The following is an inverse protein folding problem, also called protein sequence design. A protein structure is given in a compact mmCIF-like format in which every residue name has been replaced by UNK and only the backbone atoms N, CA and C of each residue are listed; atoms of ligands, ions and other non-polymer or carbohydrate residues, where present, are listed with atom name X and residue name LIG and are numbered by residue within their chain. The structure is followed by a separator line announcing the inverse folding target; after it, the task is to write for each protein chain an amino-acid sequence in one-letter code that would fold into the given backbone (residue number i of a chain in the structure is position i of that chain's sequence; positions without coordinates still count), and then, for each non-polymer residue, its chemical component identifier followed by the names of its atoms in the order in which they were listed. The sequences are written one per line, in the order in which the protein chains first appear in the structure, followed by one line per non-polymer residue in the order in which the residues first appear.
data_IF_157944942136
#
_entry.id   IF_157944942136
#
_cell.length_a   1.000
_cell.length_b   1.000
_cell.length_c   1.000
_cell.angle_alpha   90.00
_cell.angle_beta   90.00
_cell.angle_gamma   90.00
#
_symmetry.space_group_name_H-M   'P 1'
#
loop_
_entity.id
_entity.type
_entity.pdbx_description
1 polymer ?
#
# COMPACT_ATOMS: atom_id res chain seq x y z
N UNK A 1 -0.91 1.98 58.74
CA UNK A 1 -0.36 1.87 58.27
C UNK A 1 1.11 2.38 58.19
N UNK A 2 2.47 1.77 58.98
CA UNK A 2 3.46 2.62 59.26
C UNK A 2 3.98 3.17 58.33
N UNK A 3 3.89 4.44 57.85
CA UNK A 3 4.76 5.12 57.47
C UNK A 3 6.65 4.47 57.02
N UNK A 4 6.63 3.74 58.33
CA UNK A 4 8.28 3.42 58.45
C UNK A 4 8.81 2.31 57.42
N UNK A 5 7.56 1.13 57.36
CA UNK A 5 7.60 0.23 57.02
C UNK A 5 7.58 0.32 55.59
N UNK A 6 6.45 1.12 55.18
CA UNK A 6 6.60 1.37 53.75
C UNK A 6 7.42 1.76 53.03
N UNK A 7 8.54 2.58 53.75
CA UNK A 7 9.64 3.45 53.23
C UNK A 7 10.81 2.37 53.51
N UNK A 8 10.79 1.40 54.34
CA UNK A 8 11.55 0.04 54.55
C UNK A 8 11.49 -0.86 53.19
N UNK A 9 10.22 -1.22 52.87
CA UNK A 9 9.89 -1.93 51.83
C UNK A 9 10.64 -1.01 50.62
N UNK A 10 9.97 -0.37 50.38
CA UNK A 10 10.57 0.55 48.77
C UNK A 10 12.11 0.75 48.73
N UNK A 11 12.65 0.95 50.37
CA UNK A 11 14.09 1.49 50.14
C UNK A 11 14.91 0.00 49.76
N UNK A 12 13.82 -1.29 50.32
CA UNK A 12 14.89 -2.24 49.70
C UNK A 12 14.41 -3.03 48.57
N UNK A 13 13.27 -2.80 47.46
CA UNK A 13 13.17 -2.81 46.29
C UNK A 13 13.81 -1.47 45.60
N UNK A 14 14.10 -0.64 45.54
CA UNK A 14 14.65 0.43 45.16
C UNK A 14 16.40 0.11 45.20
N UNK A 15 17.68 -0.68 46.07
CA UNK A 15 18.77 -0.70 46.46
C UNK A 15 19.42 -1.09 45.20
N UNK A 16 20.11 0.11 45.22
CA UNK A 16 21.23 -0.37 43.62
C UNK A 16 20.52 0.67 42.53
N UNK A 17 19.36 1.62 42.69
CA UNK A 17 18.71 2.32 42.02
C UNK A 17 19.02 4.46 42.62
N UNK A 18 19.01 4.63 41.73
CA UNK A 18 19.27 6.32 42.34
C UNK A 18 16.97 6.85 42.05
N UNK A 19 16.65 6.93 43.32
CA UNK A 19 15.40 7.60 43.25
C UNK A 19 14.90 8.45 44.68
N UNK A 20 14.08 9.09 44.57
CA UNK A 20 13.73 9.99 45.52
C UNK A 20 11.98 9.71 45.19
N UNK A 21 12.02 9.55 47.17
CA UNK A 21 10.33 9.18 47.21
C UNK A 21 10.11 10.45 47.96
N UNK A 22 8.96 11.27 47.86
CA UNK A 22 8.10 12.19 48.61
C UNK A 22 6.95 11.79 48.84
N UNK A 23 6.56 11.53 50.21
CA UNK A 23 5.45 11.29 51.01
C UNK A 23 4.58 12.15 51.28
N UNK A 24 3.30 12.26 51.57
CA UNK A 24 3.11 13.49 52.03
C UNK A 24 1.36 12.92 53.46
N UNK A 25 2.05 13.20 54.41
CA UNK A 25 0.89 12.70 55.51
C UNK A 25 0.54 13.54 56.17
N UNK A 26 -1.15 13.94 56.78
CA UNK A 26 -1.42 14.91 57.52
C UNK A 26 -0.54 16.55 57.50
N UNK A 27 0.22 16.58 56.39
CA UNK A 27 0.53 18.21 55.89
C UNK A 27 2.00 18.23 56.28
N UNK A 28 2.50 16.89 56.50
CA UNK A 28 4.34 17.09 56.63
C UNK A 28 4.68 16.25 55.40
N UNK A 29 5.43 16.43 54.78
CA UNK A 29 6.48 15.92 53.85
C UNK A 29 7.83 15.00 54.27
N UNK A 30 7.21 13.64 54.08
CA UNK A 30 8.72 12.89 54.49
C UNK A 30 9.31 12.46 53.30
N UNK A 31 10.89 13.19 52.83
CA UNK A 31 11.38 13.33 51.80
C UNK A 31 12.28 11.75 52.12
N UNK A 32 13.04 11.28 51.13
CA UNK A 32 13.61 10.25 50.95
C UNK A 32 14.28 10.07 49.94
N UNK A 33 15.58 10.01 49.84
CA UNK A 33 16.28 9.62 48.84
C UNK A 33 16.81 8.12 48.78
N UNK A 34 17.72 7.57 47.75
CA UNK A 34 18.02 6.42 47.47
C UNK A 34 18.89 6.45 46.34
N UNK A 35 20.71 6.39 46.73
CA UNK A 35 21.43 6.52 45.81
C UNK A 35 22.01 7.74 45.27
N UNK A 36 22.65 8.20 44.29
CA UNK A 36 23.07 9.63 44.41
C UNK A 36 21.34 10.27 43.41
N UNK A 37 21.14 11.26 44.00
CA UNK A 37 20.32 12.39 43.79
C UNK A 37 20.45 13.31 42.56
N UNK A 38 22.14 13.69 42.43
CA UNK A 38 22.44 14.30 40.98
C UNK A 38 22.28 13.33 39.76
N UNK A 39 22.05 11.84 40.09
CA UNK A 39 22.02 11.26 38.44
C UNK A 39 20.30 11.26 38.21
N UNK A 40 19.43 12.20 39.14
CA UNK A 40 17.97 12.02 38.72
C UNK A 40 17.85 13.38 37.83
N UNK A 41 17.66 12.68 36.61
CA UNK A 41 16.75 13.71 35.42
C UNK A 41 16.20 14.98 35.73
N UNK A 42 16.54 15.75 34.68
CA UNK A 42 15.28 16.80 35.87
C UNK A 42 13.41 16.60 35.53
N UNK A 43 13.69 15.91 33.79
CA UNK A 43 12.52 15.50 33.32
C UNK A 43 12.57 13.66 32.93
N UNK A 44 12.34 13.31 34.08
CA UNK A 44 12.08 11.72 33.92
C UNK A 44 10.69 11.84 32.90
N UNK A 45 11.51 11.21 31.21
CA UNK A 45 10.11 10.78 31.09
C UNK A 45 9.53 9.25 31.57
N UNK A 46 8.54 9.85 31.65
CA UNK A 46 7.70 8.50 32.57
C UNK A 46 7.45 7.19 31.29
N UNK A 47 8.13 6.70 31.89
CA UNK A 47 8.26 5.31 30.89
C UNK A 47 7.63 4.58 31.42
N UNK A 48 6.02 4.75 31.86
CA UNK A 48 5.06 3.91 31.49
C UNK A 48 5.04 2.68 30.13
N UNK A 49 5.33 1.91 30.55
CA UNK A 49 5.29 0.41 29.97
C UNK A 49 4.14 0.13 31.00
N UNK A 50 2.87 -0.56 29.90
CA UNK A 50 1.75 -1.27 30.83
C UNK A 50 2.39 -2.60 30.98
N UNK A 51 2.62 -3.18 32.41
CA UNK A 51 2.85 -4.05 32.76
C UNK A 51 2.51 -5.67 32.30
N UNK A 52 3.28 -6.25 31.60
CA UNK A 52 3.59 -7.70 30.92
C UNK A 52 2.03 -7.61 29.94
N UNK A 53 1.65 -7.08 29.19
CA UNK A 53 0.77 -7.05 28.11
C UNK A 53 2.00 -7.32 26.71
N UNK A 54 1.25 -8.08 26.31
CA UNK A 54 2.05 -8.73 24.47
C UNK A 54 2.39 -7.93 23.51
N UNK A 55 2.79 -7.00 22.68
CA UNK A 55 2.92 -6.35 21.84
C UNK A 55 2.03 -6.43 21.01
N UNK A 56 2.20 -8.23 20.19
CA UNK A 56 1.41 -8.63 19.10
C UNK A 56 0.33 -9.28 19.07
N UNK A 57 -0.30 -9.24 20.70
CA UNK A 57 -1.89 -10.17 21.01
C UNK A 57 -2.60 -8.36 21.05
N UNK A 58 -1.64 -6.67 21.62
CA UNK A 58 -2.35 -5.70 21.54
C UNK A 58 -3.01 -5.93 19.72
N UNK A 59 -1.54 -6.02 18.78
CA UNK A 59 -1.74 -5.54 17.46
C UNK A 59 -3.08 -5.92 16.91
N UNK A 60 -3.24 -7.49 17.40
CA UNK A 60 -4.19 -8.41 16.73
C UNK A 60 -5.76 -8.15 16.99
N UNK A 61 -5.93 -7.23 18.70
CA UNK A 61 -7.00 -6.94 19.06
C UNK A 61 -7.23 -5.64 18.30
N UNK A 62 -6.09 -4.82 17.98
CA UNK A 62 -6.45 -3.52 17.40
C UNK A 62 -6.65 -3.68 15.67
N UNK A 63 -6.11 -4.71 15.17
CA UNK A 63 -6.50 -5.60 13.41
C UNK A 63 -7.87 -5.48 13.62
N UNK A 64 -8.12 -6.38 14.75
CA UNK A 64 -9.81 -6.31 14.57
C UNK A 64 -10.64 -5.52 14.76
N UNK A 65 -10.68 -4.54 15.22
CA UNK A 65 -11.39 -3.23 15.74
C UNK A 65 -11.42 -2.13 13.94
N UNK A 66 -9.87 -2.43 13.22
CA UNK A 66 -9.97 -1.35 12.20
C UNK A 66 -11.08 -1.53 11.03
N UNK A 67 -11.50 -0.57 10.74
CA UNK A 67 -12.64 -0.48 9.62
C UNK A 67 -11.99 0.02 8.26
N UNK A 68 -10.70 -0.11 8.04
CA UNK A 68 -10.38 -0.15 6.55
C UNK A 68 -10.62 -1.73 5.83
N UNK A 69 -10.22 -1.23 4.94
CA UNK A 69 -11.04 -2.48 3.35
C UNK A 69 -9.79 -3.50 3.98
N UNK A 70 -11.10 -4.51 3.10
CA UNK A 70 -10.34 -6.12 3.44
C UNK A 70 -8.98 -6.15 3.19
N UNK A 71 -8.19 -5.67 2.22
CA UNK A 71 -6.69 -5.83 1.32
C UNK A 71 -5.98 -5.21 2.63
N UNK A 72 -6.46 -4.20 3.22
CA UNK A 72 -5.39 -3.80 4.47
C UNK A 72 -5.19 -4.67 5.65
N UNK A 73 -6.88 -4.71 5.78
CA UNK A 73 -6.45 -5.53 7.12
C UNK A 73 -5.73 -6.89 6.78
N UNK A 74 -6.40 -7.63 5.48
CA UNK A 74 -5.19 -8.80 5.09
C UNK A 74 -3.82 -8.46 5.37
N UNK A 75 -3.43 -7.19 5.01
CA UNK A 75 -2.04 -6.84 4.93
C UNK A 75 -1.29 -7.07 6.38
N UNK A 76 -2.43 -6.06 7.06
CA UNK A 76 -1.72 -6.05 8.58
C UNK A 76 -1.93 -7.74 9.31
N UNK A 77 -2.62 -8.44 9.09
CA UNK A 77 -2.83 -9.80 9.76
C UNK A 77 -1.41 -10.86 8.75
N UNK A 78 -1.22 -10.12 8.03
CA UNK A 78 -0.02 -11.00 7.19
C UNK A 78 1.43 -10.59 7.89
N UNK A 79 1.16 -9.37 8.16
CA UNK A 79 2.03 -9.19 8.88
C UNK A 79 2.74 -8.84 10.23
N UNK A 80 1.75 -9.29 11.07
CA UNK A 80 1.26 -10.09 12.35
C UNK A 80 1.93 -11.17 12.12
N UNK A 81 1.27 -11.95 11.26
CA UNK A 81 1.74 -13.63 11.40
C UNK A 81 3.08 -13.71 11.07
N UNK A 82 4.07 -12.89 9.81
CA UNK A 82 5.58 -12.65 10.19
C UNK A 82 6.05 -12.15 11.19
N UNK A 83 5.24 -11.40 12.14
CA UNK A 83 5.85 -10.73 13.54
C UNK A 83 5.91 -12.18 14.16
N UNK A 84 5.10 -12.96 14.14
CA UNK A 84 4.66 -13.93 15.53
C UNK A 84 5.59 -15.37 14.90
N UNK A 85 6.07 -14.82 13.60
CA UNK A 85 7.43 -16.02 13.45
C UNK A 85 8.79 -16.19 13.20
N UNK A 86 8.66 -14.61 13.78
CA UNK A 86 10.14 -13.76 14.04
C UNK A 86 10.39 -14.10 15.88
N UNK A 87 9.31 -13.70 16.45
CA UNK A 87 8.77 -13.61 17.80
C UNK A 87 7.26 -14.47 18.49
N UNK A 88 7.35 -15.27 19.12
CA UNK A 88 6.12 -15.73 19.67
C UNK A 88 5.43 -14.44 20.33
N UNK A 89 6.18 -14.26 21.16
CA UNK A 89 5.64 -13.08 22.16
C UNK A 89 6.59 -12.06 22.25
N UNK A 90 5.79 -10.91 22.47
CA UNK A 90 6.58 -9.57 22.72
C UNK A 90 6.46 -8.64 23.30
N UNK A 91 6.61 -8.39 23.96
CA UNK A 91 6.31 -7.05 25.57
C UNK A 91 6.43 -6.28 24.62
N UNK A 92 6.17 -5.20 25.29
CA UNK A 92 6.13 -3.69 24.47
C UNK A 92 7.79 -3.07 24.74
N UNK A 93 8.35 -3.36 26.01
CA UNK A 93 9.71 -2.82 26.47
C UNK A 93 10.78 -3.65 25.86
N UNK A 94 10.27 -4.74 24.89
CA UNK A 94 11.07 -5.40 24.05
C UNK A 94 11.08 -4.80 22.22
N UNK A 95 10.52 -4.14 22.35
CA UNK A 95 9.84 -3.19 21.18
C UNK A 95 11.07 -1.89 21.09
N UNK A 96 12.44 -2.30 21.10
CA UNK A 96 13.64 -1.41 20.63
C UNK A 96 14.56 -1.24 19.16
N UNK A 97 15.38 -0.51 19.50
CA UNK A 97 16.26 -0.28 18.23
C UNK A 97 16.20 -1.79 17.44
N UNK A 98 16.89 -2.53 18.66
CA UNK A 98 17.46 -3.76 18.23
C UNK A 98 16.78 -4.43 18.11
N UNK A 99 15.55 -4.76 18.41
CA UNK A 99 14.26 -5.94 17.64
C UNK A 99 13.77 -5.18 16.56
N UNK A 100 13.78 -3.89 15.80
CA UNK A 100 13.61 -3.25 14.44
C UNK A 100 14.76 -4.08 13.54
N UNK A 101 15.61 -4.09 14.01
CA UNK A 101 16.95 -4.32 13.05
C UNK A 101 17.32 -5.67 12.95
N UNK A 102 16.61 -6.23 14.09
CA UNK A 102 16.51 -8.30 14.34
C UNK A 102 16.01 -8.33 13.51
N UNK A 103 14.40 -7.73 13.67
CA UNK A 103 13.09 -7.96 12.75
C UNK A 103 13.63 -8.04 10.96
N UNK A 104 14.39 -6.76 10.87
CA UNK A 104 14.47 -6.79 9.41
C UNK A 104 15.93 -7.46 9.06
N UNK A 105 17.00 -8.36 9.83
CA UNK A 105 17.67 -9.18 9.47
C UNK A 105 17.03 -10.64 9.67
N UNK A 106 15.90 -11.08 10.06
CA UNK A 106 15.24 -12.44 9.87
C UNK A 106 14.47 -12.36 8.39
N UNK A 107 14.06 -11.09 8.37
CA UNK A 107 13.27 -11.30 6.87
C UNK A 107 14.08 -11.61 5.93
N UNK A 108 15.37 -10.73 5.78
CA UNK A 108 16.62 -10.84 4.99
C UNK A 108 17.14 -12.34 4.77
N UNK A 109 17.15 -12.84 6.07
CA UNK A 109 17.39 -14.12 6.07
C UNK A 109 16.35 -15.01 5.62
N UNK A 110 15.13 -15.53 5.70
CA UNK A 110 13.83 -15.49 4.97
C UNK A 110 13.97 -15.50 3.64
N UNK A 111 14.67 -14.71 3.28
CA UNK A 111 14.73 -14.33 1.33
C UNK A 111 13.91 -13.45 0.64
N UNK A 112 13.03 -12.73 1.94
CA UNK A 112 11.86 -11.66 1.14
C UNK A 112 12.79 -10.32 0.72
N UNK A 113 12.02 -10.49 -0.57
CA UNK A 113 12.54 -9.28 -1.37
C UNK A 113 12.60 -7.81 -0.67
N UNK A 114 13.01 -7.12 -1.06
CA UNK A 114 13.35 -5.53 -0.34
C UNK A 114 12.01 -4.59 -0.09
N UNK A 115 11.44 -4.74 -1.15
CA UNK A 115 10.31 -4.55 -1.15
C UNK A 115 9.20 -4.56 -0.30
N UNK A 116 9.17 -5.94 -0.21
CA UNK A 116 8.10 -6.90 1.16
C UNK A 116 8.78 -6.59 2.61
N UNK A 117 10.15 -6.33 2.62
CA UNK A 117 10.77 -6.00 4.06
C UNK A 117 9.88 -4.55 3.88
N UNK A 118 10.18 -4.00 3.04
CA UNK A 118 9.75 -2.54 3.07
C UNK A 118 8.57 -2.69 4.11
N UNK A 119 7.21 -3.07 2.94
CA UNK A 119 5.95 -3.47 3.40
C UNK A 119 5.61 -3.37 5.29
N UNK A 120 6.57 -4.87 5.62
CA UNK A 120 6.18 -4.94 6.72
C UNK A 120 7.01 -4.13 7.72
N UNK A 121 7.69 -3.70 7.48
CA UNK A 121 8.40 -2.22 8.42
C UNK A 121 7.64 -1.22 8.05
N UNK A 122 7.04 -0.99 7.20
CA UNK A 122 6.03 0.18 7.29
C UNK A 122 4.64 -0.02 8.26
N UNK A 123 4.19 -1.17 8.04
CA UNK A 123 2.60 -1.72 9.28
C UNK A 123 3.57 -1.53 10.65
N UNK A 124 4.72 -2.10 10.61
CA UNK A 124 5.41 -2.73 12.49
C UNK A 124 5.28 -1.07 13.12
N UNK A 125 5.83 -0.47 11.99
CA UNK A 125 6.41 1.28 12.47
C UNK A 125 4.61 1.67 12.79
N UNK A 126 4.14 1.19 12.19
CA UNK A 126 2.57 2.13 12.24
C UNK A 126 1.76 1.56 13.40
N UNK A 127 1.78 0.60 13.93
CA UNK A 127 1.42 -0.24 15.15
C UNK A 127 2.52 0.50 16.36
N UNK A 128 3.29 0.48 15.97
CA UNK A 128 4.19 1.02 17.17
C UNK A 128 4.16 2.53 17.22
N UNK A 129 3.65 3.26 16.27
CA UNK A 129 3.07 4.65 16.51
C UNK A 129 2.03 5.20 16.99
N UNK A 130 0.96 3.74 16.66
CA UNK A 130 -0.29 3.51 17.55
C UNK A 130 -0.24 3.38 19.09
N UNK A 131 0.72 2.07 19.07
CA UNK A 131 0.71 1.92 20.67
C UNK A 131 1.82 3.34 21.57
N UNK A 132 2.13 4.43 20.91
CA UNK A 132 2.69 5.95 21.52
C UNK A 132 1.85 6.12 21.71
N UNK A 133 0.85 6.55 20.89
CA UNK A 133 -0.30 7.31 20.50
C UNK A 133 -1.55 6.78 21.84
N UNK A 134 -1.46 5.66 22.06
CA UNK A 134 -1.90 4.82 23.08
C UNK A 134 -1.38 5.16 24.84
N UNK A 135 -0.28 5.01 24.61
CA UNK A 135 0.36 5.72 25.95
C UNK A 135 1.23 4.20 26.81
N UNK A 136 0.96 3.43 25.78
CA UNK A 136 1.33 1.56 25.56
C UNK A 136 3.13 1.71 25.94
N UNK A 137 3.99 2.88 25.03
CA UNK A 137 5.15 2.99 24.98
C UNK A 137 5.69 3.94 24.92
N UNK A 138 6.56 4.76 25.12
CA UNK A 138 6.71 6.17 25.34
C UNK A 138 7.96 6.45 24.78
N UNK A 139 9.02 4.92 23.84
CA UNK A 139 10.23 5.17 23.19
C UNK A 139 10.02 4.61 22.11
N UNK A 140 10.43 6.00 20.84
CA UNK A 140 10.23 5.13 19.69
C UNK A 140 11.25 4.62 18.99
N UNK A 141 11.25 3.35 18.43
CA UNK A 141 12.20 2.66 17.80
C UNK A 141 12.78 2.90 16.76
N UNK A 142 12.09 3.22 15.96
CA UNK A 142 12.21 3.47 14.47
C UNK A 142 13.06 5.12 14.19
N UNK A 143 13.42 5.65 15.45
CA UNK A 143 14.07 7.13 15.38
C UNK A 143 15.09 7.12 14.43
N UNK A 144 16.31 6.22 14.90
CA UNK A 144 17.01 6.02 13.68
C UNK A 144 17.65 4.90 12.79
N UNK A 145 16.10 4.34 12.40
CA UNK A 145 16.22 3.27 11.57
C UNK A 145 15.21 3.96 10.00
N UNK A 146 16.31 3.28 9.24
CA UNK A 146 15.37 3.85 7.96
C UNK A 146 14.94 2.95 6.60
N UNK A 147 13.71 2.91 6.57
CA UNK A 147 13.46 1.97 5.39
C UNK A 147 13.99 1.90 4.39
N UNK A 148 14.28 0.77 3.51
CA UNK A 148 14.98 0.77 2.07
C UNK A 148 14.18 0.51 1.35
N UNK A 149 13.75 0.98 0.22
CA UNK A 149 12.71 0.62 -0.94
C UNK A 149 13.70 0.84 -1.84
N UNK A 150 13.29 -0.53 -3.03
CA UNK A 150 13.67 -0.07 -4.52
C UNK A 150 12.91 0.48 -5.64
N UNK A 151 13.76 0.78 -6.22
CA UNK A 151 12.45 1.45 -7.60
C UNK A 151 12.77 -0.21 -8.78
N UNK A 152 11.22 -0.66 -8.81
CA UNK A 152 11.21 -2.13 -9.37
C UNK A 152 10.56 -1.18 -10.53
N UNK A 153 11.57 -1.61 -11.67
CA UNK A 153 10.58 -1.23 -13.19
C UNK A 153 8.98 -1.83 -13.11
N UNK A 154 8.00 -0.96 -13.30
CA UNK A 154 6.59 -1.44 -13.76
C UNK A 154 6.67 -1.91 -15.05
N UNK A 155 6.51 -3.15 -15.06
CA UNK A 155 6.26 -3.58 -16.27
C UNK A 155 4.27 -3.27 -17.07
N UNK A 156 4.95 -3.14 -18.17
CA UNK A 156 3.77 -2.38 -19.16
C UNK A 156 4.00 -3.00 -20.85
N UNK A 157 3.10 -3.22 -21.67
CA UNK A 157 2.79 -4.30 -23.08
C UNK A 157 3.61 -3.02 -23.83
N UNK A 158 4.28 -3.49 -24.43
CA UNK A 158 4.82 -2.64 -25.54
C UNK A 158 3.39 -2.39 -26.92
N UNK A 159 3.76 -1.23 -27.30
CA UNK A 159 2.68 -0.89 -29.08
C UNK A 159 2.14 -2.57 -29.41
N UNK A 160 3.39 -3.18 -29.90
CA UNK A 160 3.99 -4.45 -30.45
C UNK A 160 2.79 -5.12 -29.57
N UNK A 161 3.01 -5.82 -28.66
CA UNK A 161 2.40 -6.59 -27.87
C UNK A 161 1.27 -6.22 -27.77
N UNK A 162 0.66 -4.87 -27.67
CA UNK A 162 -0.85 -5.13 -27.42
C UNK A 162 -1.69 -5.18 -28.84
N UNK A 163 -0.92 -4.77 -29.72
CA UNK A 163 -1.40 -5.26 -31.34
C UNK A 163 -2.05 -6.64 -31.32
N UNK A 164 -0.81 -8.00 -31.07
CA UNK A 164 -0.81 -8.63 -31.01
C UNK A 164 -2.10 -9.28 -30.11
N UNK A 165 -2.34 -9.10 -28.68
CA UNK A 165 -3.64 -9.17 -28.26
C UNK A 165 -4.78 -9.30 -28.86
N UNK A 166 -4.83 -8.05 -29.41
CA UNK A 166 -5.84 -7.10 -30.07
C UNK A 166 -6.01 -8.14 -31.28
N UNK A 167 -5.22 -8.71 -31.69
CA UNK A 167 -5.55 -9.68 -33.32
C UNK A 167 -6.14 -10.71 -33.13
N UNK A 168 -5.02 -11.35 -31.98
CA UNK A 168 -5.31 -12.43 -31.20
C UNK A 168 -6.46 -12.81 -30.90
N UNK A 169 -7.11 -11.74 -29.94
CA UNK A 169 -8.87 -12.00 -29.47
C UNK A 169 -9.57 -12.27 -30.12
N UNK A 170 -9.53 -11.60 -31.69
CA UNK A 170 -10.29 -11.69 -32.71
C UNK A 170 -10.38 -13.11 -33.41
N UNK A 171 -8.75 -13.52 -33.70
CA UNK A 171 -8.63 -14.82 -34.72
C UNK A 171 -8.25 -15.82 -34.01
N UNK A 172 -8.09 -16.20 -32.62
CA UNK A 172 -8.24 -17.43 -32.02
C UNK A 172 -8.97 -18.06 -30.91
N UNK A 173 -9.80 -19.15 -30.91
CA UNK A 173 -10.81 -19.30 -29.89
C UNK A 173 -10.05 -19.46 -28.84
N UNK A 174 -11.03 -18.79 -27.89
CA UNK A 174 -11.32 -18.40 -26.33
C UNK A 174 -12.33 -18.64 -25.79
N UNK A 175 -11.72 -19.37 -24.85
CA UNK A 175 -13.22 -20.11 -23.94
C UNK A 175 -13.58 -18.37 -23.06
N UNK A 176 -15.31 -18.93 -22.76
CA UNK A 176 -16.21 -17.52 -22.45
C UNK A 176 -15.05 -16.83 -21.21
N UNK A 177 -14.57 -17.62 -20.49
CA UNK A 177 -13.50 -17.08 -19.14
C UNK A 177 -12.81 -16.10 -19.52
N UNK A 178 -12.06 -16.60 -20.59
CA UNK A 178 -10.75 -16.09 -21.06
C UNK A 178 -10.68 -14.72 -22.15
N UNK A 179 -12.37 -15.11 -22.84
CA UNK A 179 -12.89 -13.73 -23.33
C UNK A 179 -12.88 -12.33 -22.44
N UNK A 180 -13.80 -13.01 -21.31
CA UNK A 180 -14.75 -11.83 -20.87
C UNK A 180 -12.89 -11.09 -20.11
N UNK A 181 -12.14 -12.08 -19.21
CA UNK A 181 -11.28 -11.57 -18.80
C UNK A 181 -9.75 -10.77 -19.87
N UNK A 182 -9.62 -10.94 -21.17
CA UNK A 182 -8.96 -10.26 -22.03
C UNK A 182 -10.07 -9.10 -22.75
N UNK A 183 -11.41 -9.11 -22.91
CA UNK A 183 -12.04 -8.01 -22.92
C UNK A 183 -11.83 -6.79 -21.60
N UNK A 184 -11.84 -7.35 -20.63
CA UNK A 184 -11.52 -6.59 -19.67
C UNK A 184 -10.49 -6.35 -19.32
N UNK A 185 -9.44 -6.43 -19.54
CA UNK A 185 -8.11 -6.41 -19.42
C UNK A 185 -7.77 -5.58 -20.51
N UNK A 186 -8.23 -5.29 -22.01
CA UNK A 186 -8.43 -4.91 -22.91
C UNK A 186 -8.51 -3.17 -22.69
N UNK A 187 -10.67 -3.01 -21.74
CA UNK A 187 -10.81 -2.15 -21.62
C UNK A 187 -10.28 -1.24 -20.59
N UNK A 188 -9.21 -1.82 -19.37
CA UNK A 188 -8.16 -1.37 -18.75
C UNK A 188 -6.96 -0.36 -18.97
N UNK A 189 -6.59 -1.53 -20.40
CA UNK A 189 -5.36 -0.52 -21.53
C UNK A 189 -5.94 0.48 -21.71
N UNK A 190 -7.35 0.53 -22.04
CA UNK A 190 -7.77 1.80 -22.67
C UNK A 190 -8.54 2.88 -21.99
N UNK A 191 -8.77 2.37 -20.78
CA UNK A 191 -9.48 3.72 -19.97
C UNK A 191 -8.17 3.62 -18.73
N UNK A 192 -6.98 3.66 -18.65
CA UNK A 192 -6.64 3.32 -17.33
C UNK A 192 -7.32 2.62 -16.27
N UNK A 193 -8.30 2.36 -15.70
CA UNK A 193 -9.18 1.79 -14.94
C UNK A 193 -8.15 0.63 -13.95
N UNK A 194 -8.43 0.68 -12.20
CA UNK A 194 -7.99 -0.28 -12.01
C UNK A 194 -9.00 -1.56 -12.05
N UNK A 195 -8.23 -2.51 -11.86
CA UNK A 195 -9.15 -3.76 -11.69
C UNK A 195 -10.82 -3.90 -11.09
N UNK A 196 -10.65 -2.89 -9.69
CA UNK A 196 -11.54 -2.81 -8.98
C UNK A 196 -13.02 -1.88 -8.95
N UNK A 197 -12.21 -1.09 -10.41
CA UNK A 197 -13.12 -0.34 -10.77
C UNK A 197 -13.42 -0.73 -11.95
N UNK A 198 -12.94 -1.36 -12.58
CA UNK A 198 -13.74 -2.16 -13.69
C UNK A 198 -14.53 -3.18 -13.47
N UNK A 199 -14.41 -3.68 -12.54
CA UNK A 199 -15.64 -5.16 -11.68
C UNK A 199 -16.67 -3.65 -11.03
N UNK A 200 -16.74 -2.60 -11.03
CA UNK A 200 -18.35 -1.68 -10.81
C UNK A 200 -18.36 -0.90 -11.81
N UNK A 201 -17.72 -0.69 -13.23
CA UNK A 201 -18.16 0.35 -14.05
C UNK A 201 -19.72 -0.47 -15.05
N UNK A 202 -20.81 0.10 -15.07
CA UNK A 202 -21.21 0.24 -15.18
C UNK A 202 -22.17 0.92 -16.59
N UNK A 203 -23.09 1.10 -17.44
CA UNK A 203 -23.31 1.32 -18.46
C UNK A 203 -23.91 2.85 -17.95
N UNK A 204 -24.47 3.10 -16.80
CA UNK A 204 -24.85 4.10 -16.41
C UNK A 204 -23.61 5.25 -16.05
N UNK A 205 -22.29 4.81 -15.67
CA UNK A 205 -21.10 5.66 -15.79
C UNK A 205 -20.92 5.95 -17.01
N UNK A 206 -21.30 5.24 -18.36
CA UNK A 206 -21.03 6.04 -19.53
C UNK A 206 -21.77 7.03 -20.21
N UNK A 207 -21.36 8.20 -20.23
CA UNK A 207 -21.95 9.51 -20.18
C UNK A 207 -21.53 9.82 -21.84
N UNK A 208 -22.63 10.60 -22.31
CA UNK A 208 -22.67 11.35 -23.75
C UNK A 208 -22.13 13.00 -23.17
N UNK A 209 -20.84 13.23 -23.55
CA UNK A 209 -20.69 14.75 -23.37
C UNK A 209 -19.41 15.14 -24.29
N UNK A 210 -19.78 16.85 -24.79
CA UNK A 210 -19.48 17.19 -26.12
C UNK A 210 -19.54 15.89 -27.30
N UNK A 211 -20.65 15.39 -27.51
CA UNK A 211 -20.96 14.46 -28.51
C UNK A 211 -19.96 13.33 -28.45
N UNK A 212 -19.01 13.03 -27.33
CA UNK A 212 -18.33 11.99 -27.17
C UNK A 212 -18.62 11.08 -26.03
N UNK A 213 -18.14 10.01 -25.62
CA UNK A 213 -18.31 8.98 -24.87
C UNK A 213 -17.54 9.15 -23.97
N UNK A 214 -17.72 9.14 -22.48
CA UNK A 214 -17.11 9.36 -21.49
C UNK A 214 -17.03 8.32 -20.27
N UNK A 215 -16.28 7.62 -19.76
CA UNK A 215 -16.36 7.14 -18.47
C UNK A 215 -16.75 7.92 -17.62
N UNK A 216 -17.44 8.51 -16.37
CA UNK A 216 -17.37 8.61 -14.90
C UNK A 216 -17.45 8.50 -14.18
N UNK A 217 -16.96 8.55 -13.30
CA UNK A 217 -17.14 7.55 -12.18
C UNK A 217 -16.12 8.14 -10.88
N UNK A 218 -16.82 7.68 -9.92
CA UNK A 218 -15.90 7.83 -8.25
C UNK A 218 -15.01 6.53 -8.16
N UNK A 219 -13.75 6.51 -8.07
CA UNK A 219 -12.52 5.42 -7.86
C UNK A 219 -12.90 4.81 -6.42
N UNK A 220 -13.11 3.55 -6.23
CA UNK A 220 -12.98 2.90 -4.97
C UNK A 220 -11.92 3.22 -3.99
N UNK A 221 -10.28 3.49 -4.53
CA UNK A 221 -9.67 3.15 -3.77
C UNK A 221 -9.10 4.81 -3.10
N UNK A 222 -9.30 5.92 -3.93
CA UNK A 222 -8.87 7.05 -3.99
C UNK A 222 -9.92 7.84 -3.43
N UNK A 223 -11.64 7.35 -3.70
CA UNK A 223 -12.81 8.46 -3.41
C UNK A 223 -12.40 9.65 -4.11
N UNK A 224 -12.06 9.76 -5.34
CA UNK A 224 -12.01 10.74 -6.50
C UNK A 224 -12.99 10.16 -7.67
N UNK A 225 -13.09 11.50 -8.50
CA UNK A 225 -14.20 11.56 -9.84
C UNK A 225 -13.20 11.28 -10.61
N UNK A 226 -13.17 10.13 -11.27
CA UNK A 226 -12.45 10.74 -12.82
C UNK A 226 -13.10 10.23 -14.33
N UNK A 227 -13.02 11.01 -15.08
CA UNK A 227 -13.43 11.48 -15.96
C UNK A 227 -12.68 10.95 -17.46
N UNK A 228 -12.56 10.13 -17.55
CA UNK A 228 -12.42 9.62 -19.09
C UNK A 228 -13.15 9.35 -20.30
N UNK A 229 -12.00 10.17 -21.59
CA UNK A 229 -12.51 10.15 -22.88
C UNK A 229 -12.55 9.18 -23.52
N UNK A 230 -13.47 7.93 -23.39
CA UNK A 230 -12.98 6.50 -23.70
C UNK A 230 -13.51 6.35 -25.89
N UNK A 231 -14.04 7.60 -26.11
CA UNK A 231 -14.62 7.74 -27.64
C UNK A 231 -12.78 8.48 -28.67
N UNK A 232 -12.15 8.60 -27.62
CA UNK A 232 -11.30 9.62 -28.00
C UNK A 232 -9.59 8.89 -27.79
N UNK A 233 -9.97 8.09 -26.63
CA UNK A 233 -8.34 7.50 -26.16
C UNK A 233 -8.24 6.11 -27.10
N UNK A 234 -7.16 5.85 -27.57
CA UNK A 234 -7.17 4.15 -28.33
C UNK A 234 -7.84 4.84 -29.82
N UNK A 235 -8.22 5.74 -30.14
CA UNK A 235 -9.15 5.21 -31.00
C UNK A 235 -10.44 4.43 -31.35
N UNK A 236 -11.25 4.94 -29.41
CA UNK A 236 -12.64 4.64 -29.10
C UNK A 236 -12.37 3.03 -29.02
N UNK A 237 -11.44 2.54 -29.26
CA UNK A 237 -11.34 1.14 -28.86
C UNK A 237 -12.22 0.56 -27.71
N UNK A 238 -12.23 1.80 -26.29
CA UNK A 238 -13.09 1.13 -25.15
C UNK A 238 -14.60 1.19 -25.46
N UNK A 239 -14.80 2.74 -26.15
CA UNK A 239 -15.82 2.84 -26.66
C UNK A 239 -16.93 1.83 -27.47
N UNK A 240 -15.79 1.23 -27.94
CA UNK A 240 -16.15 -0.10 -29.32
C UNK A 240 -16.69 -1.04 -28.22
N UNK A 241 -15.39 -1.49 -27.21
CA UNK A 241 -15.86 -2.79 -26.29
C UNK A 241 -17.20 -2.50 -25.41
N UNK A 242 -17.66 -1.23 -24.88
CA UNK A 242 -18.67 -0.90 -24.20
C UNK A 242 -20.19 -1.24 -25.02
N UNK A 243 -20.39 -1.02 -26.50
CA UNK A 243 -20.92 -1.32 -27.18
C UNK A 243 -21.04 -3.27 -27.42
N UNK A 244 -20.08 -3.84 -27.68
CA UNK A 244 -20.08 -5.00 -28.03
C UNK A 244 -20.44 -5.94 -26.75
N UNK A 245 -20.28 -5.60 -25.18
CA UNK A 245 -20.48 -6.24 -24.26
C UNK A 245 -21.94 -5.93 -24.26
N UNK A 246 -22.45 -7.17 -24.09
CA UNK A 246 -23.92 -6.76 -23.77
C UNK A 246 -23.93 -7.88 -22.67
N UNK A 247 -24.03 -7.14 -21.39
CA UNK A 247 -24.27 -7.90 -19.83
C UNK A 247 -25.70 -7.86 -19.20
N UNK A 248 -26.65 -8.80 -18.82
CA UNK A 248 -27.55 -8.77 -18.49
C UNK A 248 -27.43 -7.84 -16.96
N UNK A 249 -26.73 -7.87 -16.20
CA UNK A 249 -26.55 -7.12 -14.94
C UNK A 249 -26.55 -5.60 -14.75
N UNK A 250 -26.13 -4.86 -16.08
CA UNK A 250 -25.42 -3.55 -16.02
C UNK A 250 -24.21 -2.85 -15.92
N UNK A 251 -23.48 -4.06 -15.44
CA UNK A 251 -22.09 -4.12 -15.11
C UNK A 251 -21.65 -4.40 -16.64
N UNK A 252 -20.75 -3.73 -17.30
CA UNK A 252 -19.97 -3.35 -18.49
C UNK A 252 -18.98 -4.62 -18.43
N UNK A 253 -18.73 -5.52 -17.19
CA UNK A 253 -17.75 -6.75 -17.38
C UNK A 253 -17.88 -7.44 -16.07
N UNK A 254 -18.28 -8.25 -16.55
CA UNK A 254 -18.42 -9.51 -15.28
C UNK A 254 -17.00 -10.26 -15.36
N UNK A 255 -16.11 -10.32 -14.13
CA UNK A 255 -14.78 -10.59 -14.44
C UNK A 255 -14.79 -11.63 -12.91
N UNK A 256 -13.90 -12.71 -12.73
CA UNK A 256 -13.29 -13.37 -11.80
C UNK A 256 -12.75 -12.70 -10.69
N UNK A 257 -12.68 -12.80 -9.73
CA UNK A 257 -11.34 -12.49 -8.81
C UNK A 257 -10.13 -12.25 -9.49
N UNK A 258 -9.61 -10.83 -9.19
CA UNK A 258 -7.97 -10.29 -9.55
C UNK A 258 -7.24 -11.77 -9.20
N UNK A 259 -7.29 -12.59 -9.19
CA UNK A 259 -6.19 -13.73 -8.65
C UNK A 259 -6.41 -14.71 -9.82
N UNK A 260 -7.63 -14.98 -10.14
CA UNK A 260 -8.09 -15.53 -10.91
C UNK A 260 -7.65 -15.02 -12.49
N UNK A 261 -8.45 -13.75 -12.58
CA UNK A 261 -7.82 -12.72 -13.25
C UNK A 261 -6.11 -13.39 -14.49
N UNK A 262 -5.32 -12.65 -13.51
CA UNK A 262 -4.18 -12.93 -13.62
C UNK A 262 -3.88 -14.37 -13.64
N UNK A 263 -4.11 -15.64 -13.34
CA UNK A 263 -4.13 -16.82 -13.57
C UNK A 263 -4.70 -16.93 -15.33
N UNK A 264 -5.33 -16.71 -15.91
CA UNK A 264 -6.06 -16.66 -16.88
C UNK A 264 -5.38 -15.80 -17.51
N UNK A 265 -5.22 -14.45 -17.94
CA UNK A 265 -4.20 -13.96 -18.43
C UNK A 265 -2.70 -14.49 -18.77
N UNK A 266 -2.39 -15.26 -17.82
CA UNK A 266 -0.50 -15.93 -17.97
C UNK A 266 -0.98 -16.93 -18.64
N UNK A 267 -2.03 -17.46 -18.48
CA UNK A 267 -2.00 -18.78 -20.12
C UNK A 267 -3.03 -17.94 -21.02
N UNK A 268 -3.26 -16.96 -21.18
CA UNK A 268 -3.46 -16.94 -22.07
C UNK A 268 -2.23 -16.23 -23.41
N UNK A 269 -1.55 -14.84 -22.59
CA UNK A 269 -0.35 -14.23 -22.57
C UNK A 269 0.63 -15.44 -23.42
N UNK A 270 0.76 -16.52 -22.79
CA UNK A 270 1.60 -17.39 -23.43
C UNK A 270 1.34 -17.91 -24.34
N UNK A 271 -0.09 -18.52 -24.54
CA UNK A 271 -0.40 -18.80 -25.98
C UNK A 271 -0.15 -17.84 -27.05
N UNK A 272 -0.27 -16.71 -26.58
CA UNK A 272 0.04 -15.20 -27.76
C UNK A 272 1.29 -14.82 -27.57
N UNK A 273 2.08 -15.91 -27.21
CA UNK A 273 3.84 -15.73 -27.63
C UNK A 273 4.12 -14.14 -26.97
N UNK A 274 3.19 -14.34 -25.73
CA UNK A 274 3.89 -12.99 -24.49
C UNK A 274 4.38 -13.63 -23.38
N UNK A 275 5.99 -13.72 -23.11
CA UNK A 275 6.59 -13.85 -22.40
C UNK A 275 6.47 -13.44 -20.76
N UNK A 276 6.35 -11.67 -21.26
CA UNK A 276 6.60 -10.94 -19.76
C UNK A 276 4.95 -11.39 -19.09
N UNK A 277 5.92 -11.08 -17.63
CA UNK A 277 5.45 -11.46 -16.56
C UNK A 277 3.84 -9.83 -16.78
N UNK A 278 2.83 -10.03 -17.10
CA UNK A 278 1.68 -9.22 -17.33
C UNK A 278 0.39 -9.33 -16.16
N UNK A 279 0.54 -8.99 -14.95
CA UNK A 279 -0.83 -8.71 -14.28
C UNK A 279 -1.31 -7.91 -14.90
N UNK A 280 -3.43 -7.94 -14.54
CA UNK A 280 -4.10 -7.41 -14.70
C UNK A 280 -3.91 -5.52 -14.18
N UNK A 281 -3.18 -5.21 -13.33
CA UNK A 281 -2.69 -4.18 -12.80
C UNK A 281 -1.78 -3.45 -13.90
N UNK A 282 -0.70 -4.29 -14.91
CA UNK A 282 -0.12 -3.63 -16.27
C UNK A 282 -0.82 -3.69 -16.93
N UNK A 283 -2.16 -3.77 -16.99
CA UNK A 283 -3.08 -2.62 -17.77
C UNK A 283 -3.12 -1.03 -17.77
N UNK A 284 -2.98 -0.84 -16.75
CA UNK A 284 -3.23 0.67 -16.55
C UNK A 284 -1.57 1.16 -16.48
N UNK A 285 -0.49 0.46 -16.09
CA UNK A 285 0.73 0.73 -16.87
C UNK A 285 1.05 1.25 -18.00
N UNK A 286 0.47 0.13 -18.96
CA UNK A 286 0.57 0.07 -20.56
C UNK A 286 -0.34 1.34 -21.14
N UNK A 287 -2.01 1.97 -20.59
CA UNK A 287 -2.24 3.16 -20.83
C UNK A 287 -1.69 4.22 -20.33
N UNK A 288 -0.77 4.38 -18.93
CA UNK A 288 0.36 5.52 -18.93
C UNK A 288 1.43 5.44 -19.81
N UNK A 289 1.86 4.43 -20.15
CA UNK A 289 2.78 4.44 -21.26
C UNK A 289 2.64 5.07 -22.48
N UNK A 290 1.61 4.31 -22.74
CA UNK A 290 1.20 4.40 -24.55
C UNK A 290 0.80 5.62 -24.39
N UNK A 291 -0.27 6.51 -23.37
CA UNK A 291 -0.49 7.99 -23.26
C UNK A 291 0.53 9.11 -23.53
N UNK A 292 1.46 8.76 -23.01
CA UNK A 292 3.19 9.48 -22.37
C UNK A 292 3.46 9.27 -23.82
N UNK A 293 3.99 7.89 -24.54
CA UNK A 293 4.34 8.20 -25.57
C UNK A 293 3.57 8.58 -27.50
N UNK A 294 2.29 8.75 -26.94
CA UNK A 294 1.84 9.83 -27.90
C UNK A 294 1.53 11.07 -27.70
N UNK A 295 2.67 11.57 -27.12
CA UNK A 295 2.06 13.19 -26.03
C UNK A 295 1.40 13.99 -25.29
N UNK A 296 1.16 13.10 -24.62
CA UNK A 296 -0.06 13.65 -23.93
C UNK A 296 1.11 14.24 -22.22
N UNK A 297 0.50 15.16 -22.04
CA UNK A 297 1.14 15.79 -20.47
C UNK A 297 0.59 14.32 -19.19
N UNK A 298 1.79 14.92 -18.56
CA UNK A 298 2.01 14.33 -17.81
C UNK A 298 0.36 15.04 -16.37
N UNK A 299 0.24 16.02 -16.49
CA UNK A 299 -1.02 16.26 -15.76
C UNK A 299 -2.13 15.70 -16.12
N UNK A 300 -2.15 15.83 -17.41
CA UNK A 300 -3.77 15.35 -17.99
C UNK A 300 -3.55 13.34 -17.92
N UNK A 301 -2.64 13.27 -17.97
CA UNK A 301 -2.86 11.74 -17.47
C UNK A 301 -2.05 11.32 -16.07
N UNK A 302 -2.16 11.90 -15.59
CA UNK A 302 -1.94 11.77 -13.64
C UNK A 302 -4.09 11.96 -13.13
N UNK A 303 -4.61 13.10 -14.22
CA UNK A 303 -6.00 13.11 -14.36
C UNK A 303 -6.91 12.09 -15.02
N UNK A 304 -6.80 11.14 -15.83
CA UNK A 304 -7.32 10.63 -16.48
C UNK A 304 -7.15 8.76 -15.72
N UNK A 305 -5.84 8.92 -15.20
CA UNK A 305 -5.42 7.97 -13.95
C UNK A 305 -6.09 8.05 -12.89
N UNK A 306 -6.24 9.19 -12.29
CA UNK A 306 -6.87 9.19 -10.62
C UNK A 306 -5.58 8.98 -9.72
N UNK A 307 -4.87 9.64 -10.34
CA UNK A 307 -3.65 9.91 -9.51
C UNK A 307 -3.55 11.31 -8.54
N UNK A 308 -3.70 10.91 -6.82
CA UNK A 308 -3.65 12.08 -6.54
C UNK A 308 -2.19 13.15 -6.36
N UNK A 309 -1.43 12.16 -6.57
CA UNK A 309 0.47 12.67 -6.61
C UNK A 309 1.21 12.53 -8.34
N UNK A 310 1.47 13.80 -8.56
CA UNK A 310 2.70 13.46 -9.67
C UNK A 310 3.51 12.79 -9.52
N UNK A 311 4.20 12.47 -8.86
CA UNK A 311 5.31 11.36 -8.42
C UNK A 311 5.06 9.81 -8.69
N UNK A 312 3.61 9.70 -8.70
CA UNK A 312 3.10 8.49 -8.73
C UNK A 312 3.01 8.39 -10.34
N UNK A 313 2.79 9.16 -11.16
CA UNK A 313 3.08 9.22 -12.86
C UNK A 313 4.11 9.88 -12.93
N UNK A 314 5.33 10.42 -12.44
CA UNK A 314 6.49 10.56 -12.84
C UNK A 314 7.46 9.16 -12.88
N UNK A 315 7.10 7.92 -12.59
CA UNK A 315 7.26 6.90 -12.26
C UNK A 315 7.62 5.96 -13.50
N UNK A 316 6.64 6.95 -14.50
CA UNK A 316 6.32 6.15 -16.53
C UNK A 316 7.44 7.13 -17.14
N UNK A 317 7.37 8.48 -16.99
CA UNK A 317 8.34 9.19 -17.43
C UNK A 317 9.93 9.70 -17.65
N UNK A 318 10.44 7.67 -17.72
CA UNK A 318 11.17 7.53 -17.71
C UNK A 318 11.95 8.15 -19.46
N UNK A 319 12.31 9.48 -19.45
CA UNK A 319 12.86 9.65 -20.68
C UNK A 319 13.52 9.17 -21.85
N UNK A 320 13.24 8.50 -22.89
CA UNK A 320 13.76 8.11 -23.72
C UNK A 320 13.95 9.02 -24.70
N UNK A 321 15.09 8.74 -25.46
CA UNK A 321 15.32 9.75 -26.42
C UNK A 321 14.45 10.25 -27.57
N UNK A 322 13.95 8.97 -28.05
CA UNK A 322 12.49 9.48 -28.60
C UNK A 322 11.58 10.35 -28.53
N UNK A 323 11.66 10.57 -26.99
CA UNK A 323 10.88 11.20 -26.43
C UNK A 323 10.66 12.51 -26.52
N UNK A 324 12.69 12.54 -26.38
CA UNK A 324 13.19 14.05 -25.94
C UNK A 324 13.23 14.74 -27.22
N UNK A 325 13.15 13.59 -28.26
CA UNK A 325 13.51 14.34 -29.96
C UNK A 325 12.12 14.39 -30.14
N UNK A 326 10.99 14.39 -29.77
CA UNK A 326 9.71 14.51 -30.53
C UNK A 326 9.49 15.81 -29.66
N UNK A 327 9.90 15.87 -28.37
CA UNK A 327 9.06 16.80 -27.64
C UNK A 327 10.07 18.62 -28.06
N UNK A 328 11.81 18.00 -28.51
CA UNK A 328 12.29 19.04 -28.74
C UNK A 328 11.83 19.58 -30.69
N UNK A 329 11.47 18.66 -31.49
CA UNK A 329 11.15 19.22 -32.56
C UNK A 329 9.74 19.87 -32.42
N UNK A 330 9.12 19.51 -31.37
CA UNK A 330 7.68 20.56 -31.18
C UNK A 330 7.60 21.69 -30.51
N UNK A 331 8.93 22.11 -29.72
CA UNK A 331 9.07 23.19 -29.24
C UNK A 331 9.98 24.67 -29.94
N UNK A 332 10.87 23.54 -30.85
CA UNK A 332 11.41 24.36 -31.80
C UNK A 332 10.75 24.94 -33.27
N UNK A 333 9.47 24.35 -34.02
CA UNK A 333 8.78 24.33 -35.09
C UNK A 333 8.34 25.59 -34.89
#
# INVERSE_FOLDING_TARGET
MNIQNILRELSNELKGHNALIQIQVDGQYVIKHIGDVNKLVDNPTLIAYKEDSSFLDWMEGEIDKETYTEGTIANHKAALAVLRRFKNDMPFTQVDYKCICDFENFLKGAGYAINTIAKFMKIFRRFVNLAIDEELMTVYPFRKYHIKTENVQKQSLTERELRRIEDKEKKEELTEEERKVVKGFLFSVYSGLRFSDIIQVTKQHVKNIYRNKWVVMRMQKTDHEVRIPISKMFGGKAAALVQENKTTTGKLFQLPCNARCNLVLKRVLKRFNIHRHITFHCARHTCATVLLSKGVSLPIIQHILGHQSIKTTQVYSAVKDTTINKEIRRAFR
#
